data_IF_507730186402
#
_entry.id   IF_507730186402
#
_cell.length_a   1.000
_cell.length_b   1.000
_cell.length_c   1.000
_cell.angle_alpha   90.00
_cell.angle_beta   90.00
_cell.angle_gamma   90.00
#
_symmetry.space_group_name_H-M   'P 1'
#
loop_
_entity.id
_entity.type
_entity.pdbx_description
1 polymer ?
#
# COMPACT_ATOMS: atom_id res chain seq x y z
N UNK A 1 -15.44 -12.71 1.07
CA UNK A 1 -15.10 -12.06 0.02
C UNK A 1 -13.69 -12.03 -0.51
N UNK A 2 -12.65 -12.53 -1.35
CA UNK A 2 -12.05 -12.29 -1.57
C UNK A 2 -11.38 -11.14 -2.16
N UNK A 3 -10.93 -9.97 -1.75
CA UNK A 3 -10.58 -9.23 -2.65
C UNK A 3 -8.93 -9.38 -2.93
N UNK A 4 -8.82 -9.32 -4.35
CA UNK A 4 -7.33 -9.71 -5.12
C UNK A 4 -6.78 -8.38 -5.28
N UNK A 5 -6.90 -7.56 -5.56
CA UNK A 5 -6.27 -6.06 -5.65
C UNK A 5 -7.33 -5.00 -5.01
N UNK A 6 -6.50 -4.07 -4.72
CA UNK A 6 -6.83 -2.54 -3.76
C UNK A 6 -6.10 -1.57 -4.52
N UNK A 7 -6.91 -0.52 -5.34
CA UNK A 7 -6.38 0.83 -6.03
C UNK A 7 -6.51 1.71 -4.92
N UNK A 8 -5.32 2.60 -4.60
CA UNK A 8 -5.42 3.53 -3.72
C UNK A 8 -5.15 4.99 -4.75
N UNK A 9 -6.13 6.13 -4.61
CA UNK A 9 -5.53 7.47 -5.47
C UNK A 9 -5.33 8.72 -4.66
N UNK A 10 -3.84 8.50 -4.61
CA UNK A 10 -3.57 10.17 -3.66
C UNK A 10 -3.90 11.43 -4.11
N UNK A 11 -3.52 12.73 -3.46
CA UNK A 11 -3.85 13.88 -3.90
C UNK A 11 -2.92 14.12 -4.83
N UNK A 12 -1.45 13.57 -4.48
CA UNK A 12 -0.70 14.21 -5.21
C UNK A 12 -0.53 13.69 -6.86
N UNK A 13 -1.27 12.74 -7.13
CA UNK A 13 -1.63 12.13 -8.54
C UNK A 13 -1.01 10.73 -8.60
N UNK A 14 -0.45 10.22 -7.51
CA UNK A 14 0.01 9.02 -7.64
C UNK A 14 -0.95 7.76 -7.03
N UNK A 15 -0.63 6.63 -7.40
CA UNK A 15 -1.62 5.57 -7.75
C UNK A 15 -1.00 4.29 -7.25
N UNK A 16 -1.49 3.64 -6.10
CA UNK A 16 -0.95 2.96 -5.41
C UNK A 16 -1.42 1.79 -5.12
N UNK A 17 -1.28 0.20 -5.75
CA UNK A 17 -1.87 -0.51 -6.39
C UNK A 17 -1.38 -2.19 -5.69
N UNK A 18 -2.15 -2.14 -4.28
CA UNK A 18 -2.01 -3.32 -3.15
C UNK A 18 -2.50 -4.56 -4.19
N UNK A 19 -2.08 -5.65 -4.53
CA UNK A 19 -1.77 -6.76 -4.58
C UNK A 19 -1.23 -7.91 -3.76
N UNK A 20 -2.26 -9.14 -3.80
CA UNK A 20 -1.75 -10.32 -2.80
C UNK A 20 -1.12 -11.26 -3.72
N UNK A 21 0.11 -11.39 -4.03
CA UNK A 21 1.28 -12.61 -4.31
C UNK A 21 0.88 -14.35 -3.64
N UNK A 22 1.19 -15.38 -3.96
CA UNK A 22 1.43 -16.26 -3.27
C UNK A 22 1.86 -16.39 -1.50
N UNK A 23 3.45 -15.95 -1.84
CA UNK A 23 3.45 -15.15 -0.22
C UNK A 23 3.91 -14.43 0.11
N UNK A 24 3.56 -13.06 -0.77
CA UNK A 24 4.19 -12.09 -0.17
C UNK A 24 2.97 -11.19 -0.98
N UNK A 25 3.05 -9.36 -0.13
CA UNK A 25 1.78 -8.35 -1.04
C UNK A 25 2.85 -7.65 -1.43
N UNK A 26 2.10 -7.20 -2.66
CA UNK A 26 3.26 -6.28 -3.36
C UNK A 26 2.20 -4.95 -3.63
N UNK A 27 2.74 -3.90 -3.15
CA UNK A 27 2.49 -2.46 -3.69
C UNK A 27 3.12 -1.56 -4.77
N UNK A 28 2.67 -1.50 -6.05
CA UNK A 28 2.79 -0.71 -6.18
C UNK A 28 2.14 1.16 -6.38
N UNK A 29 3.39 1.48 -6.82
CA UNK A 29 3.31 2.85 -6.55
C UNK A 29 3.15 3.38 -8.26
N UNK A 30 2.51 4.29 -8.77
CA UNK A 30 2.39 4.41 -10.15
C UNK A 30 2.23 5.96 -10.03
N UNK A 31 3.29 6.56 -11.09
CA UNK A 31 2.69 8.35 -11.18
C UNK A 31 1.38 8.61 -12.28
N UNK A 32 0.91 10.01 -12.17
CA UNK A 32 -0.34 10.24 -13.06
C UNK A 32 0.14 9.89 -14.26
N UNK A 33 1.04 9.56 -15.04
CA UNK A 33 1.80 8.74 -16.42
C UNK A 33 1.52 7.72 -16.28
N UNK A 34 1.09 6.95 -15.41
CA UNK A 34 1.47 5.21 -15.49
C UNK A 34 2.70 4.87 -15.56
N UNK A 35 3.65 5.66 -15.24
CA UNK A 35 5.17 5.08 -14.67
C UNK A 35 5.08 4.53 -13.12
N UNK A 36 5.23 3.43 -13.27
CA UNK A 36 5.79 2.71 -11.57
C UNK A 36 7.25 3.25 -11.13
N UNK A 37 6.78 4.13 -10.36
CA UNK A 37 7.90 5.01 -9.44
C UNK A 37 8.45 4.09 -8.61
N UNK A 38 7.89 3.24 -7.69
CA UNK A 38 8.01 2.51 -6.34
C UNK A 38 6.97 1.16 -6.26
N UNK A 39 7.91 -0.17 -5.68
CA UNK A 39 7.23 -1.18 -5.64
C UNK A 39 7.69 -1.74 -4.20
N UNK A 40 6.89 -1.68 -3.34
CA UNK A 40 7.15 -2.13 -2.31
C UNK A 40 6.39 -3.75 -1.87
N UNK A 41 7.36 -4.74 -1.28
CA UNK A 41 6.74 -6.20 -1.30
C UNK A 41 7.45 -6.37 0.26
N UNK A 42 6.18 -6.93 1.28
CA UNK A 42 6.19 -6.92 2.30
C UNK A 42 5.87 -9.02 2.53
N UNK A 43 5.95 -9.39 3.84
CA UNK A 43 5.61 -10.71 4.10
C UNK A 43 4.16 -10.46 4.90
N UNK A 44 3.44 -11.63 4.45
CA UNK A 44 2.09 -11.51 4.83
C UNK A 44 1.95 -11.94 6.30
N UNK A 45 3.26 -12.79 6.64
CA UNK A 45 3.66 -12.98 8.43
C UNK A 45 3.87 -11.94 9.39
N UNK A 46 4.69 -10.93 8.58
CA UNK A 46 5.04 -9.77 9.37
C UNK A 46 4.86 -8.59 9.57
N UNK A 47 4.23 -8.30 10.60
CA UNK A 47 3.53 -7.15 10.69
C UNK A 47 4.18 -6.09 10.82
N UNK A 48 5.29 -5.92 11.34
CA UNK A 48 5.94 -4.51 11.31
C UNK A 48 6.36 -4.28 9.57
N UNK A 49 6.70 -5.10 9.08
CA UNK A 49 6.67 -4.98 7.50
C UNK A 49 5.85 -4.62 6.73
N UNK A 50 4.44 -4.92 7.20
CA UNK A 50 3.26 -4.66 6.35
C UNK A 50 3.09 -3.52 7.19
N UNK A 51 3.29 -2.69 8.25
CA UNK A 51 3.42 -1.48 8.58
C UNK A 51 3.93 -0.32 8.14
N UNK A 52 5.17 -1.02 7.71
CA UNK A 52 6.19 0.12 7.04
C UNK A 52 5.62 0.29 5.32
N UNK A 53 4.35 -0.73 4.83
CA UNK A 53 4.56 -0.82 3.51
C UNK A 53 3.26 0.36 3.74
N UNK A 54 2.47 0.57 4.62
CA UNK A 54 0.94 1.54 5.01
C UNK A 54 2.25 2.91 5.14
N UNK A 55 3.09 3.13 5.67
CA UNK A 55 3.83 4.07 5.79
C UNK A 55 4.35 4.76 4.47
N UNK A 56 5.22 3.79 3.47
CA UNK A 56 5.66 4.06 2.34
C UNK A 56 4.20 4.54 1.30
N UNK A 57 2.98 3.66 1.61
CA UNK A 57 1.80 4.37 0.80
C UNK A 57 1.36 5.71 1.21
N UNK A 58 0.94 6.27 2.17
CA UNK A 58 0.77 7.10 2.83
C UNK A 58 1.87 8.29 2.36
N UNK A 59 3.08 7.96 2.49
CA UNK A 59 3.75 9.55 2.34
C UNK A 59 3.68 9.57 0.48
N UNK A 60 4.11 8.52 -0.13
CA UNK A 60 3.81 8.54 -1.74
C UNK A 60 2.26 9.23 -1.45
N UNK A 61 0.98 8.89 -1.43
CA UNK A 61 -0.40 9.51 -1.87
C UNK A 61 -0.51 10.58 -1.37
N UNK A 62 0.07 11.09 -0.27
CA UNK A 62 -0.40 12.51 0.22
C UNK A 62 0.94 13.13 0.16
N UNK A 63 2.09 12.67 -0.32
CA UNK A 63 3.10 13.32 0.01
C UNK A 63 4.27 14.16 1.33
N UNK A 64 3.10 13.50 2.55
CA UNK A 64 4.06 13.87 3.96
C UNK A 64 3.64 12.94 4.93
N UNK A 65 3.99 12.88 5.99
CA UNK A 65 3.66 12.10 7.28
C UNK A 65 2.63 12.08 7.48
N UNK A 66 1.42 12.28 6.47
CA UNK A 66 -0.28 11.94 7.46
C UNK A 66 -0.53 11.70 8.61
N UNK A 67 -1.54 11.94 9.21
CA UNK A 67 -2.01 11.52 10.43
C UNK A 67 -1.81 9.59 10.90
N UNK A 68 -1.30 9.59 12.07
CA UNK A 68 -1.49 8.31 12.34
C UNK A 68 -2.84 7.33 12.26
N UNK A 69 -3.97 8.26 12.18
CA UNK A 69 -5.23 7.52 11.83
C UNK A 69 -4.80 6.90 10.25
N UNK A 70 -4.71 7.27 9.41
CA UNK A 70 -4.40 6.85 8.00
C UNK A 70 -3.35 5.89 7.95
N UNK A 71 -2.37 6.11 8.59
CA UNK A 71 -1.61 4.90 8.28
C UNK A 71 -2.40 3.43 9.35
N UNK A 72 -2.96 3.93 9.86
CA UNK A 72 -3.85 2.30 10.28
C UNK A 72 -4.88 2.03 9.13
N UNK A 73 -5.58 2.85 8.46
CA UNK A 73 -6.46 2.53 7.32
C UNK A 73 -5.76 1.61 6.58
N UNK A 74 -4.64 2.17 5.85
CA UNK A 74 -4.05 1.61 5.18
C UNK A 74 -3.06 -0.09 5.84
N UNK A 75 -3.01 -0.21 6.82
CA UNK A 75 -2.42 -1.51 7.32
C UNK A 75 -4.12 -2.03 7.32
N UNK A 76 -4.93 -1.46 7.97
CA UNK A 76 -6.01 -2.41 8.47
C UNK A 76 -6.18 -2.95 6.66
N UNK A 77 -6.35 -2.15 5.33
CA UNK A 77 -6.63 -2.68 4.06
C UNK A 77 -5.58 -3.60 3.58
N UNK A 78 -3.93 -3.35 4.77
CA UNK A 78 -3.16 -4.55 3.80
C UNK A 78 -3.01 -5.87 4.81
N UNK A 79 -3.38 -5.61 5.83
CA UNK A 79 -3.92 -6.73 6.74
C UNK A 79 -4.76 -7.78 6.18
N UNK A 80 -5.61 -7.27 5.42
CA UNK A 80 -6.96 -8.00 4.92
C UNK A 80 -6.45 -9.00 3.93
N UNK A 81 -5.23 -8.77 3.15
CA UNK A 81 -4.18 -9.61 2.16
C UNK A 81 -3.14 -10.50 3.42
N UNK A 82 -3.24 -10.15 4.23
CA UNK A 82 -2.72 -11.39 5.07
C UNK A 82 -3.43 -12.25 5.58
N UNK A 83 -4.88 -12.01 6.40
CA UNK A 83 -5.61 -13.25 6.16
C UNK A 83 -5.97 -14.04 5.57
#
# INVERSE_FOLDING_TARGET
MKVKTITLEGETGYTATISREEKSIVCHIADNTGNCINIHRVSPDDRDDMFSMAECIQFQLDGCHGTNSMKHDFFRMITLFAD
#
